data_IF_658105720575
#
_entry.id   IF_658105720575
#
_cell.length_a   1.000
_cell.length_b   1.000
_cell.length_c   1.000
_cell.angle_alpha   90.00
_cell.angle_beta   90.00
_cell.angle_gamma   90.00
#
_symmetry.space_group_name_H-M   'P 1'
#
loop_
_entity.id
_entity.type
_entity.pdbx_description
1 polymer ?
#
# COMPACT_ATOMS: atom_id res chain seq x y z
N UNK A 1 -4.19 -17.96 2.67
CA UNK A 1 -4.78 -18.49 1.48
C UNK A 1 -5.25 -16.80 0.74
N UNK A 2 -5.78 -15.57 1.51
CA UNK A 2 -6.03 -14.63 0.45
C UNK A 2 -4.87 -13.50 0.35
N UNK A 3 -3.50 -13.38 1.41
CA UNK A 3 -2.48 -12.58 0.62
C UNK A 3 -1.39 -13.46 -0.20
N UNK A 4 -1.53 -14.92 -0.59
CA UNK A 4 -1.35 -14.98 -1.65
C UNK A 4 -1.94 -15.25 -2.88
N UNK A 5 -3.08 -14.84 -2.70
CA UNK A 5 -3.95 -14.61 -3.85
C UNK A 5 -4.26 -13.15 -4.32
N UNK A 6 -3.44 -12.12 -3.51
CA UNK A 6 -3.39 -10.98 -3.56
C UNK A 6 -2.05 -10.13 -3.87
N UNK A 7 -0.92 -10.92 -3.32
CA UNK A 7 0.34 -11.08 -4.11
C UNK A 7 0.74 -11.61 -5.55
N UNK A 8 -0.16 -12.47 -5.76
CA UNK A 8 0.03 -13.05 -7.39
C UNK A 8 -0.27 -11.54 -8.46
N UNK A 9 -1.28 -10.47 -7.94
CA UNK A 9 -1.72 -9.78 -8.69
C UNK A 9 -0.92 -8.54 -8.75
N UNK A 10 -0.28 -7.86 -8.09
CA UNK A 10 1.06 -6.75 -7.75
C UNK A 10 2.44 -7.92 -8.55
N UNK A 11 2.52 -8.56 -8.71
CA UNK A 11 3.81 -9.33 -8.83
C UNK A 11 3.77 -9.62 -10.12
N UNK A 12 2.63 -9.85 -10.90
CA UNK A 12 2.29 -10.01 -12.46
C UNK A 12 2.78 -8.49 -12.74
N UNK A 13 2.37 -7.26 -12.30
CA UNK A 13 2.53 -6.06 -12.57
C UNK A 13 4.19 -5.94 -12.72
N UNK A 14 4.66 -6.38 -11.56
CA UNK A 14 6.07 -6.09 -11.07
C UNK A 14 7.44 -6.78 -11.79
N UNK A 15 7.20 -8.06 -11.45
CA UNK A 15 7.68 -8.62 -12.25
C UNK A 15 7.46 -9.60 -13.58
N UNK A 16 6.05 -9.57 -14.02
CA UNK A 16 6.00 -10.11 -14.95
C UNK A 16 5.22 -11.15 -15.11
N UNK A 17 4.35 -11.70 -16.29
CA UNK A 17 4.21 -12.85 -15.78
C UNK A 17 4.98 -14.45 -15.81
N UNK A 18 5.81 -14.42 -16.19
CA UNK A 18 6.67 -15.91 -15.54
C UNK A 18 7.08 -16.15 -14.37
N UNK A 19 7.23 -14.76 -13.53
CA UNK A 19 8.05 -14.83 -12.01
C UNK A 19 6.58 -14.74 -11.38
N UNK A 20 5.46 -14.21 -11.33
CA UNK A 20 3.65 -14.38 -10.76
C UNK A 20 3.47 -15.43 -9.91
N UNK A 21 4.07 -16.14 -10.59
CA UNK A 21 3.62 -17.82 -10.26
C UNK A 21 4.52 -18.80 -9.70
N UNK A 22 6.10 -18.01 -9.66
CA UNK A 22 7.21 -18.79 -9.08
C UNK A 22 6.09 -18.86 -7.00
N UNK A 23 6.85 -20.00 -6.52
CA UNK A 23 6.08 -20.51 -5.13
C UNK A 23 7.21 -19.50 -4.49
N UNK A 24 8.67 -19.90 -4.57
CA UNK A 24 9.59 -19.38 -4.20
C UNK A 24 9.69 -17.53 -3.57
N UNK A 25 9.18 -17.20 -4.54
CA UNK A 25 9.45 -15.68 -5.16
C UNK A 25 8.27 -14.99 -3.89
N UNK A 26 6.51 -15.84 -4.27
CA UNK A 26 5.27 -15.56 -3.53
C UNK A 26 5.97 -15.63 -2.10
N UNK A 27 6.71 -16.49 -1.83
CA UNK A 27 7.08 -16.97 -0.61
C UNK A 27 7.51 -15.78 0.19
N UNK A 28 9.07 -15.29 -0.63
CA UNK A 28 9.61 -14.17 -0.62
C UNK A 28 9.28 -13.09 -0.26
N UNK A 29 8.37 -12.51 -1.38
CA UNK A 29 7.21 -11.69 -1.01
C UNK A 29 6.31 -11.34 -0.07
N UNK A 30 5.71 -12.25 0.18
CA UNK A 30 4.77 -12.59 1.36
C UNK A 30 5.33 -12.24 3.17
N UNK A 31 6.81 -13.18 3.00
CA UNK A 31 7.22 -13.32 4.29
C UNK A 31 8.59 -12.28 4.27
N UNK A 32 8.38 -11.25 3.22
CA UNK A 32 9.95 -10.14 3.73
C UNK A 32 9.16 -9.07 5.36
N UNK A 33 8.01 -8.88 5.07
CA UNK A 33 7.70 -8.58 6.82
C UNK A 33 8.58 -8.94 7.50
N UNK A 34 8.12 -10.27 8.05
CA UNK A 34 8.70 -11.18 9.11
C UNK A 34 10.01 -11.36 9.10
N UNK A 35 10.69 -11.00 7.43
CA UNK A 35 12.36 -10.94 7.53
C UNK A 35 13.00 -9.69 8.00
N UNK A 36 12.29 -8.42 7.08
CA UNK A 36 12.19 -6.86 7.71
C UNK A 36 11.93 -6.92 9.03
N UNK A 37 10.98 -7.22 9.44
CA UNK A 37 10.77 -6.85 11.21
C UNK A 37 12.03 -7.63 11.85
N UNK A 38 12.27 -9.02 11.31
CA UNK A 38 13.04 -9.46 12.57
C UNK A 38 14.56 -8.91 12.23
N UNK A 39 14.91 -8.45 10.54
CA UNK A 39 15.92 -7.38 10.72
C UNK A 39 16.24 -6.40 10.97
N UNK A 40 15.41 -5.32 11.57
CA UNK A 40 14.64 -4.38 11.72
C UNK A 40 15.04 -4.11 13.50
N UNK A 41 14.55 -5.34 14.42
CA UNK A 41 14.72 -5.86 15.42
C UNK A 41 16.08 -6.43 15.81
N UNK A 42 16.67 -7.06 14.76
CA UNK A 42 18.25 -7.30 15.24
C UNK A 42 19.40 -6.04 14.86
N UNK A 43 18.94 -5.43 14.29
CA UNK A 43 19.69 -3.97 14.05
C UNK A 43 19.18 -2.71 14.92
N UNK A 44 18.11 -2.47 15.48
CA UNK A 44 17.36 -1.98 16.91
C UNK A 44 17.97 -2.32 18.64
N UNK A 45 19.06 -3.43 18.44
CA UNK A 45 19.67 -3.56 19.09
C UNK A 45 21.05 -2.74 19.58
N UNK A 46 21.51 -2.55 18.02
CA UNK A 46 22.89 -1.85 17.70
C UNK A 46 22.79 -0.59 17.37
N UNK A 47 24.06 0.18 17.92
CA UNK A 47 24.41 1.75 18.06
C UNK A 47 24.45 1.88 17.14
N UNK A 48 23.99 2.72 16.04
CA UNK A 48 23.89 3.77 14.83
C UNK A 48 25.39 3.90 14.16
N UNK A 49 26.81 3.78 14.57
CA UNK A 49 27.60 3.84 14.28
C UNK A 49 28.01 2.37 13.70
N UNK A 50 27.44 1.35 14.29
CA UNK A 50 28.15 0.45 13.49
C UNK A 50 26.98 -0.39 12.12
N UNK A 51 26.45 0.28 12.20
CA UNK A 51 25.11 -0.30 10.41
C UNK A 51 26.15 0.12 9.38
N UNK A 52 27.27 0.71 9.38
CA UNK A 52 28.02 0.65 8.43
C UNK A 52 28.74 -0.37 7.89
N UNK A 53 29.31 -1.17 9.23
CA UNK A 53 29.93 -2.32 9.29
C UNK A 53 28.86 -3.98 8.73
N UNK A 54 27.50 -3.68 9.59
CA UNK A 54 27.38 -4.86 9.03
C UNK A 54 26.70 -4.58 7.69
N UNK A 55 26.24 -3.97 7.11
CA UNK A 55 26.17 -3.28 6.01
C UNK A 55 26.75 -4.11 4.95
N UNK A 56 27.94 -4.30 5.07
CA UNK A 56 29.32 -4.86 4.38
C UNK A 56 29.18 -6.35 4.25
N UNK A 57 28.08 -7.35 5.04
CA UNK A 57 28.43 -8.04 5.06
C UNK A 57 27.41 -9.04 4.53
N UNK A 58 26.63 -8.36 3.65
CA UNK A 58 25.55 -9.06 3.28
C UNK A 58 25.70 -9.41 1.81
N UNK A 59 26.71 -10.49 1.20
CA UNK A 59 27.22 -10.74 0.19
C UNK A 59 26.61 -11.27 -0.93
N UNK A 60 25.36 -11.98 -0.59
CA UNK A 60 24.42 -12.77 -1.83
C UNK A 60 23.90 -12.24 -3.00
N UNK A 61 23.42 -10.98 -3.13
CA UNK A 61 22.97 -10.28 -4.20
C UNK A 61 24.07 -9.54 -5.41
N UNK A 62 25.26 -8.68 -4.62
CA UNK A 62 26.21 -8.29 -5.49
C UNK A 62 26.21 -9.07 -7.03
N UNK A 63 26.64 -10.06 -7.03
CA UNK A 63 26.97 -11.02 -7.80
C UNK A 63 25.86 -11.17 -9.11
N UNK A 64 24.29 -11.59 -8.48
CA UNK A 64 23.81 -12.31 -9.41
C UNK A 64 23.41 -10.68 -10.68
N UNK A 65 22.98 -9.62 -10.04
CA UNK A 65 23.51 -8.48 -10.73
C UNK A 65 24.34 -7.85 -11.52
N UNK A 66 25.75 -8.16 -11.36
CA UNK A 66 26.31 -8.14 -12.47
C UNK A 66 26.87 -8.54 -13.34
N UNK A 67 26.36 -10.22 -13.46
CA UNK A 67 25.72 -11.38 -14.60
C UNK A 67 24.61 -10.79 -15.26
N UNK A 68 23.87 -10.43 -14.51
CA UNK A 68 22.64 -9.42 -15.49
C UNK A 68 22.95 -8.23 -16.80
N UNK A 69 23.95 -7.72 -16.10
CA UNK A 69 24.54 -6.19 -16.53
C UNK A 69 25.47 -6.45 -17.98
N UNK A 70 26.17 -8.00 -17.51
CA UNK A 70 27.42 -8.75 -18.36
C UNK A 70 26.92 -9.14 -19.88
N UNK A 71 25.49 -9.56 -19.41
CA UNK A 71 24.39 -10.28 -20.70
C UNK A 71 23.92 -9.22 -21.56
N UNK A 72 24.56 -8.20 -21.86
CA UNK A 72 24.05 -7.32 -22.90
C UNK A 72 22.19 -6.78 -23.02
N UNK A 73 21.38 -7.83 -22.39
CA UNK A 73 20.28 -7.31 -22.71
C UNK A 73 19.59 -6.54 -22.87
N UNK A 74 18.78 -5.29 -24.46
CA UNK A 74 17.89 -4.48 -23.62
C UNK A 74 17.25 -4.37 -22.82
N UNK A 75 16.74 -4.12 -21.42
CA UNK A 75 15.15 -4.18 -20.97
C UNK A 75 14.02 -3.93 -22.34
N UNK A 76 13.50 -4.93 -21.87
CA UNK A 76 12.20 -4.94 -23.21
C UNK A 76 11.56 -3.86 -22.30
N UNK A 77 10.64 -3.07 -23.00
CA UNK A 77 9.56 -2.27 -23.04
C UNK A 77 8.15 -2.76 -22.70
N UNK A 78 8.20 -3.85 -22.33
CA UNK A 78 7.00 -4.45 -20.99
C UNK A 78 7.51 -4.25 -19.67
N UNK A 79 6.25 -2.84 -19.28
CA UNK A 79 6.64 -1.93 -18.31
C UNK A 79 7.05 -2.68 -16.77
N UNK A 80 8.01 -3.26 -16.74
CA UNK A 80 9.09 -3.65 -15.38
C UNK A 80 9.23 -2.05 -14.18
N UNK A 81 8.88 -2.44 -12.91
CA UNK A 81 8.95 -1.62 -11.76
C UNK A 81 10.57 -1.32 -11.65
N UNK A 82 11.63 -2.16 -12.18
CA UNK A 82 12.64 -1.48 -12.61
C UNK A 82 12.79 -0.02 -13.21
N UNK A 83 12.35 -0.55 -14.39
CA UNK A 83 12.94 0.53 -15.49
C UNK A 83 11.71 2.12 -14.71
N UNK A 84 10.09 1.82 -14.14
CA UNK A 84 10.15 2.91 -13.26
C UNK A 84 10.82 3.70 -12.10
N UNK A 85 12.06 2.39 -11.69
CA UNK A 85 12.91 2.95 -10.54
C UNK A 85 13.70 3.70 -11.18
N UNK A 86 14.48 3.38 -12.22
CA UNK A 86 15.59 3.90 -12.82
C UNK A 86 15.37 5.26 -13.51
N UNK A 87 13.88 5.26 -13.83
CA UNK A 87 13.57 6.97 -14.16
C UNK A 87 13.67 7.79 -12.81
N UNK A 88 12.43 7.25 -11.84
CA UNK A 88 12.90 7.88 -10.58
C UNK A 88 13.93 8.25 -9.93
N UNK A 89 15.01 7.57 -10.18
CA UNK A 89 16.75 7.62 -9.47
C UNK A 89 17.59 8.33 -10.03
N UNK A 90 17.11 9.04 -11.07
CA UNK A 90 17.65 10.25 -11.93
C UNK A 90 18.90 10.30 -12.27
N UNK A 91 19.65 8.65 -12.33
CA UNK A 91 21.38 8.00 -12.05
C UNK A 91 21.99 8.39 -10.68
N UNK A 92 20.43 8.47 -10.05
CA UNK A 92 21.09 8.05 -8.64
C UNK A 92 21.12 6.25 -8.50
N UNK A 93 22.30 6.18 -7.31
CA UNK A 93 22.24 4.64 -6.98
C UNK A 93 21.55 4.01 -6.19
N UNK A 94 20.80 2.81 -6.33
CA UNK A 94 19.75 2.55 -5.19
C UNK A 94 19.99 0.92 -6.16
N UNK A 95 19.37 -0.02 -4.84
CA UNK A 95 19.87 -1.46 -4.67
C UNK A 95 18.42 -1.93 -5.40
N UNK A 96 18.58 -2.25 -6.58
CA UNK A 96 17.00 -2.87 -7.04
C UNK A 96 16.17 -3.58 -6.53
N UNK A 97 17.62 -4.89 -5.98
CA UNK A 97 16.39 -6.44 -5.01
C UNK A 97 15.47 -5.48 -4.04
N UNK A 98 16.15 -4.59 -3.19
CA UNK A 98 14.89 -3.71 -2.00
C UNK A 98 14.37 -2.87 -2.89
N UNK A 99 14.44 -1.98 -3.56
CA UNK A 99 13.60 -1.77 -3.93
C UNK A 99 12.32 -2.22 -4.27
N UNK A 100 12.50 -3.77 -5.39
CA UNK A 100 11.60 -4.18 -5.67
C UNK A 100 10.99 -5.12 -4.49
N UNK A 101 11.52 -5.75 -3.58
CA UNK A 101 11.11 -5.89 -2.21
C UNK A 101 10.55 -4.99 -1.85
N UNK A 102 10.54 -3.86 -1.77
CA UNK A 102 9.72 -2.80 -0.91
C UNK A 102 8.48 -2.66 -1.79
N UNK A 103 8.61 -2.91 -2.95
CA UNK A 103 7.44 -2.04 -3.56
C UNK A 103 6.23 -3.40 -3.56
N UNK A 104 6.69 -4.70 -3.86
CA UNK A 104 6.25 -5.81 -3.32
C UNK A 104 5.25 -5.81 -1.24
N UNK A 105 6.61 -5.39 -0.79
CA UNK A 105 5.98 -5.34 0.55
C UNK A 105 4.69 -4.14 0.66
N UNK A 106 5.19 -2.88 0.24
CA UNK A 106 3.84 -1.70 0.16
C UNK A 106 2.42 -2.22 -0.68
N UNK A 107 2.42 -3.21 -1.96
CA UNK A 107 1.22 -3.76 -2.65
C UNK A 107 0.95 -4.68 -2.04
N UNK A 108 1.01 -5.82 -1.24
CA UNK A 108 0.70 -6.73 -0.67
C UNK A 108 -0.35 -6.55 0.72
N UNK A 109 0.71 -6.18 1.56
CA UNK A 109 0.35 -6.11 2.93
C UNK A 109 -1.16 -4.91 3.02
N UNK A 110 -1.06 -3.62 2.65
CA UNK A 110 -1.82 -2.77 2.96
C UNK A 110 -3.37 -3.17 1.60
N UNK A 111 -3.00 -3.69 0.53
CA UNK A 111 -4.47 -4.28 -0.10
C UNK A 111 -5.27 -5.64 0.66
N UNK A 112 -4.08 -6.56 1.33
CA UNK A 112 -4.28 -7.73 1.70
C UNK A 112 -5.45 -7.57 3.02
N UNK A 113 -4.73 -6.43 3.94
CA UNK A 113 -5.60 -5.96 5.24
C UNK A 113 -6.76 -5.32 4.82
N UNK A 114 -7.39 -4.45 3.56
CA UNK A 114 -8.38 -3.90 3.11
C UNK A 114 -9.06 -4.78 2.76
N UNK A 115 -8.57 -6.28 1.86
CA UNK A 115 -10.04 -6.94 0.91
C UNK A 115 -10.39 -8.02 2.67
N UNK A 116 -9.31 -8.51 3.37
CA UNK A 116 -9.80 -9.00 4.34
C UNK A 116 -10.85 -8.60 5.56
N UNK A 117 -10.70 -6.79 5.91
CA UNK A 117 -11.61 -6.44 6.34
C UNK A 117 -13.29 -6.45 5.82
N UNK A 118 -12.86 -5.86 4.23
CA UNK A 118 -14.07 -5.75 3.45
C UNK A 118 -14.93 -6.89 3.17
N UNK A 119 -13.89 -8.02 3.84
CA UNK A 119 -15.11 -9.52 3.34
C UNK A 119 -15.48 -9.87 4.50
N UNK A 120 -14.68 -9.60 5.71
CA UNK A 120 -15.47 -9.59 7.18
C UNK A 120 -16.84 -9.09 7.27
N UNK A 121 -16.88 -7.43 7.07
CA UNK A 121 -17.87 -6.86 7.00
C UNK A 121 -18.70 -7.02 6.54
N UNK A 122 -18.62 -8.01 5.16
CA UNK A 122 -19.71 -8.32 4.01
C UNK A 122 -20.08 -9.81 4.88
N UNK A 123 -19.44 -10.93 5.77
CA UNK A 123 -19.84 -11.68 6.34
C UNK A 123 -20.94 -11.61 7.69
N UNK A 124 -20.60 -10.19 8.23
CA UNK A 124 -21.39 -9.77 9.13
C UNK A 124 -22.96 -9.27 8.99
N UNK A 125 -22.62 -8.33 7.36
CA UNK A 125 -23.56 -7.58 6.86
C UNK A 125 -23.95 -8.29 5.41
N UNK A 126 -24.38 -9.47 5.52
CA UNK A 126 -24.80 -9.96 3.83
C UNK A 126 -25.96 -9.75 3.29
N UNK A 127 -26.54 -8.35 3.55
CA UNK A 127 -27.73 -8.01 3.04
C UNK A 127 -27.68 -6.89 1.95
N UNK A 128 -26.22 -6.74 1.93
CA UNK A 128 -25.28 -5.80 1.28
C UNK A 128 -24.82 -6.42 -0.43
N UNK A 129 -24.64 -7.52 -0.08
CA UNK A 129 -24.16 -8.39 -1.41
C UNK A 129 -24.73 -9.01 -2.42
N UNK A 130 -25.73 -8.19 -2.49
CA UNK A 130 -27.28 -8.57 -3.71
C UNK A 130 -26.76 -6.70 -4.54
N UNK A 131 -27.34 -6.09 -3.75
CA UNK A 131 -27.04 -4.51 -4.17
C UNK A 131 -25.45 -4.58 -4.94
N UNK A 132 -24.63 -5.23 -3.87
CA UNK A 132 -22.95 -5.05 -4.28
C UNK A 132 -22.50 -5.62 -6.19
N UNK A 133 -23.41 -6.94 -5.92
CA UNK A 133 -23.15 -8.19 -7.04
C UNK A 133 -23.61 -7.28 -8.32
N UNK A 134 -24.98 -6.46 -7.89
CA UNK A 134 -25.90 -6.22 -9.26
C UNK A 134 -25.16 -4.68 -9.71
N UNK A 135 -24.93 -3.88 -8.79
CA UNK A 135 -23.70 -2.44 -8.97
C UNK A 135 -22.93 -3.28 -10.01
N UNK A 136 -21.69 -4.36 -9.14
CA UNK A 136 -20.90 -4.84 -10.40
C UNK A 136 -20.87 -5.25 -11.57
N UNK A 137 -22.03 -5.75 -11.67
CA UNK A 137 -22.52 -6.87 -12.98
C UNK A 137 -23.31 -5.57 -13.97
N UNK A 138 -23.62 -4.78 -13.38
CA UNK A 138 -23.94 -3.66 -14.33
C UNK A 138 -23.17 -2.39 -14.57
N UNK A 139 -21.99 -2.66 -14.05
CA UNK A 139 -20.89 -1.60 -14.52
C UNK A 139 -20.20 -2.37 -15.92
N UNK A 140 -19.54 -3.32 -15.62
CA UNK A 140 -18.91 -4.28 -16.23
C UNK A 140 -20.01 -4.80 -17.31
N UNK A 141 -21.43 -5.18 -17.39
CA UNK A 141 -21.92 -5.21 -18.36
C UNK A 141 -21.90 -4.04 -19.61
N UNK A 142 -22.16 -2.71 -18.81
CA UNK A 142 -22.19 -1.65 -19.77
C UNK A 142 -20.69 -1.35 -20.53
N UNK A 143 -19.69 -1.10 -19.45
CA UNK A 143 -18.49 -0.77 -19.95
C UNK A 143 -17.28 -1.93 -19.82
N UNK A 144 -17.37 -2.99 -19.50
CA UNK A 144 -16.34 -3.90 -19.64
C UNK A 144 -15.44 -3.51 -18.87
N UNK A 145 -14.77 -4.37 -18.52
CA UNK A 145 -13.41 -4.28 -17.62
C UNK A 145 -12.37 -3.05 -17.82
N UNK A 146 -13.00 -2.45 -17.50
CA UNK A 146 -12.17 -1.16 -18.26
C UNK A 146 -12.16 0.44 -16.65
N UNK A 147 -11.20 1.20 -16.76
CA UNK A 147 -11.32 2.19 -15.80
C UNK A 147 -12.96 3.17 -15.62
N UNK A 148 -13.89 2.99 -16.65
CA UNK A 148 -14.83 3.52 -16.32
C UNK A 148 -15.77 2.52 -15.42
N UNK A 149 -15.61 1.35 -15.71
CA UNK A 149 -16.67 0.53 -14.83
C UNK A 149 -16.53 0.67 -13.45
N UNK A 150 -14.74 0.36 -12.93
CA UNK A 150 -14.62 1.14 -11.73
C UNK A 150 -15.39 1.85 -11.00
N UNK A 151 -15.31 3.45 -11.81
CA UNK A 151 -15.17 4.37 -11.30
C UNK A 151 -16.71 4.61 -11.32
N UNK A 152 -17.97 3.61 -12.05
CA UNK A 152 -19.24 3.77 -11.60
C UNK A 152 -19.64 2.70 -9.95
N UNK A 153 -18.41 2.07 -10.19
CA UNK A 153 -18.82 1.21 -8.80
C UNK A 153 -18.66 2.31 -7.37
N UNK A 154 -19.80 3.32 -7.48
CA UNK A 154 -19.68 4.04 -6.05
C UNK A 154 -20.02 3.06 -5.19
N UNK A 155 -21.25 2.49 -4.73
CA UNK A 155 -21.10 2.00 -3.35
C UNK A 155 -20.22 0.62 -3.22
N UNK A 156 -19.70 0.17 -3.93
CA UNK A 156 -18.03 -1.01 -3.46
C UNK A 156 -17.33 0.09 -3.09
N UNK A 157 -16.84 1.39 -3.93
CA UNK A 157 -15.90 2.39 -3.29
C UNK A 157 -16.24 3.03 -1.69
N UNK A 158 -17.52 3.63 -1.52
CA UNK A 158 -18.31 3.46 -0.73
C UNK A 158 -17.99 2.45 0.64
N UNK A 159 -18.31 1.34 0.66
CA UNK A 159 -18.09 -0.11 1.38
C UNK A 159 -16.38 -0.11 1.73
N UNK A 160 -15.68 0.32 0.41
CA UNK A 160 -14.00 -0.21 0.88
C UNK A 160 -13.87 0.92 1.65
N UNK A 161 -14.07 2.38 2.08
CA UNK A 161 -13.86 3.27 2.74
C UNK A 161 -14.45 3.14 4.33
N UNK A 162 -15.41 2.86 4.43
CA UNK A 162 -16.29 2.15 5.41
C UNK A 162 -15.25 1.20 6.21
N UNK A 163 -14.83 0.08 5.67
CA UNK A 163 -13.91 -1.02 5.49
C UNK A 163 -12.95 -0.69 6.32
N UNK A 164 -12.69 0.41 5.40
CA UNK A 164 -11.18 0.50 5.78
C UNK A 164 -11.24 1.75 7.17
N UNK A 165 -12.27 2.02 7.34
CA UNK A 165 -12.53 3.71 8.68
C UNK A 165 -12.07 2.38 9.88
N UNK A 166 -12.84 1.27 9.81
CA UNK A 166 -13.08 0.55 11.20
C UNK A 166 -11.54 -0.75 11.15
N UNK A 167 -10.88 -0.73 10.23
CA UNK A 167 -10.02 -2.00 10.17
C UNK A 167 -8.64 -1.45 10.10
N UNK A 168 -8.75 0.10 10.34
CA UNK A 168 -7.17 1.19 10.17
C UNK A 168 -6.35 0.75 11.42
N UNK A 169 -5.40 0.08 11.04
CA UNK A 169 -4.25 -0.77 12.29
C UNK A 169 -3.45 0.31 12.67
N UNK A 170 -3.37 1.63 11.72
CA UNK A 170 -2.53 2.82 12.51
C UNK A 170 -3.34 3.55 13.36
N UNK A 171 -2.42 4.44 14.36
CA UNK A 171 -3.12 5.45 15.32
C UNK A 171 -2.65 6.53 14.44
N UNK A 172 -1.74 6.75 13.40
CA UNK A 172 -1.32 7.87 13.26
C UNK A 172 -0.46 7.92 11.25
N UNK A 173 -0.29 8.66 10.81
CA UNK A 173 -0.11 8.94 9.38
C UNK A 173 0.61 9.94 9.24
N UNK A 174 1.21 10.05 7.93
CA UNK A 174 1.67 11.09 7.63
C UNK A 174 3.08 11.80 8.14
N UNK A 175 3.85 10.56 8.49
CA UNK A 175 5.41 11.10 9.43
C UNK A 175 6.07 12.26 8.61
N UNK A 176 6.48 12.76 9.32
CA UNK A 176 7.74 14.14 8.77
C UNK A 176 8.53 14.32 10.15
N UNK A 177 9.75 14.95 9.47
CA UNK A 177 10.62 14.99 10.51
C UNK A 177 11.04 16.69 9.92
N UNK A 178 11.46 17.30 11.07
CA UNK A 178 11.63 18.73 10.54
C UNK A 178 13.23 19.36 10.24
N UNK A 179 13.16 19.41 8.93
CA UNK A 179 14.94 19.76 8.12
C UNK A 179 15.52 21.10 9.01
N UNK A 180 14.28 22.07 9.20
CA UNK A 180 14.63 23.48 9.99
C UNK A 180 13.46 23.61 11.43
N UNK A 181 14.18 24.62 11.94
CA UNK A 181 12.59 25.18 12.70
C UNK A 181 11.82 26.24 12.21
N UNK A 182 10.51 25.73 12.13
CA UNK A 182 9.77 26.65 11.14
C UNK A 182 8.46 26.93 12.61
N UNK A 183 8.16 28.41 12.12
CA UNK A 183 6.60 28.50 12.70
C UNK A 183 5.36 27.96 11.66
N UNK A 184 4.28 27.14 12.65
CA UNK A 184 3.38 27.34 11.62
C UNK A 184 2.28 28.82 11.48
N UNK A 185 1.12 28.81 10.97
CA UNK A 185 0.50 30.10 11.26
C UNK A 185 -0.47 30.22 12.30
N UNK A 186 -0.35 29.39 12.90
CA UNK A 186 -1.51 29.15 14.25
C UNK A 186 -0.34 29.82 15.00
N UNK A 187 1.46 30.00 15.08
CA UNK A 187 2.05 30.21 15.76
C UNK A 187 3.39 29.18 16.32
N UNK A 188 2.02 28.04 16.30
CA UNK A 188 3.13 26.82 16.78
C UNK A 188 4.40 26.75 16.49
N UNK A 189 5.42 26.56 17.04
CA UNK A 189 6.50 26.23 16.55
C UNK A 189 7.18 24.91 17.33
N UNK A 190 7.71 24.55 15.78
CA UNK A 190 8.27 23.21 15.26
C UNK A 190 10.32 23.29 15.55
N UNK A 191 10.71 22.85 16.36
CA UNK A 191 11.90 23.09 16.53
C UNK A 191 12.50 21.90 15.04
N UNK A 192 13.89 22.15 14.89
CA UNK A 192 14.66 21.22 14.00
C UNK A 192 14.79 19.98 14.98
N UNK A 193 14.57 19.04 13.81
CA UNK A 193 14.53 17.40 14.21
C UNK A 193 13.39 16.72 14.91
N UNK A 194 12.03 17.77 14.91
CA UNK A 194 10.94 17.69 15.52
C UNK A 194 10.68 16.14 15.07
N UNK A 195 9.89 15.25 15.10
CA UNK A 195 9.09 14.05 14.68
C UNK A 195 7.74 14.35 14.63
N UNK A 196 6.67 14.65 13.98
CA UNK A 196 5.43 15.11 13.69
C UNK A 196 4.74 14.12 12.91
N UNK A 197 3.52 13.64 12.86
CA UNK A 197 2.57 12.65 12.88
C UNK A 197 1.20 13.33 12.74
N UNK A 198 0.16 12.86 11.81
CA UNK A 198 -0.82 13.56 12.06
C UNK A 198 -2.15 12.14 12.80
N UNK A 199 -2.54 12.14 13.87
CA UNK A 199 -3.60 11.46 14.62
C UNK A 199 -4.81 10.86 13.53
N UNK A 200 -4.93 9.91 13.32
CA UNK A 200 -6.19 9.05 12.58
C UNK A 200 -7.41 8.82 13.41
N UNK A 201 -7.61 9.82 14.58
CA UNK A 201 -8.68 9.75 15.84
C UNK A 201 -9.55 10.60 15.11
N UNK A 202 -9.92 11.44 14.28
CA UNK A 202 -10.92 11.55 13.34
C UNK A 202 -11.59 10.88 12.43
N UNK A 203 -10.68 9.72 12.05
CA UNK A 203 -11.65 8.36 11.53
C UNK A 203 -13.23 7.83 12.51
N UNK A 204 -12.92 7.91 13.88
CA UNK A 204 -14.53 7.87 14.54
C UNK A 204 -14.72 9.11 15.18
N UNK A 205 -14.44 10.23 14.43
CA UNK A 205 -15.19 11.29 15.49
C UNK A 205 -16.55 11.29 15.18
N UNK A 206 -17.77 11.43 16.44
CA UNK A 206 -18.74 11.96 15.86
C UNK A 206 -18.85 13.26 15.73
N UNK A 207 -18.19 13.80 15.61
CA UNK A 207 -18.60 15.13 14.94
C UNK A 207 -18.38 15.80 13.77
N UNK A 208 -17.53 14.42 13.08
CA UNK A 208 -17.25 14.00 11.42
C UNK A 208 -18.86 12.84 10.91
N UNK A 209 -18.68 12.03 11.63
CA UNK A 209 -19.93 10.76 11.32
C UNK A 209 -20.67 10.45 12.31
N UNK A 210 -22.16 10.76 11.80
CA UNK A 210 -23.17 10.26 12.47
C UNK A 210 -22.84 8.35 12.92
N UNK A 211 -23.13 8.25 13.82
CA UNK A 211 -22.86 6.48 14.39
C UNK A 211 -21.16 6.07 13.53
N UNK A 212 -20.62 6.90 14.38
CA UNK A 212 -18.77 6.16 13.82
C UNK A 212 -19.03 5.08 14.34
N UNK A 213 -19.80 4.25 14.99
CA UNK A 213 -19.40 2.60 15.50
C UNK A 213 -19.86 2.04 14.97
N UNK A 214 -21.64 2.22 14.46
CA UNK A 214 -21.94 1.21 13.40
C UNK A 214 -21.51 1.17 11.97
N UNK A 215 -21.23 0.23 11.38
CA UNK A 215 -21.19 -0.38 10.11
C UNK A 215 -22.05 0.36 8.64
N UNK A 216 -21.66 1.49 8.09
CA UNK A 216 -23.09 1.73 6.92
C UNK A 216 -21.65 2.16 5.46
N UNK A 217 -22.01 0.77 4.93
CA UNK A 217 -21.33 0.48 3.06
C UNK A 217 -21.76 2.08 2.36
N UNK A 218 -22.63 2.63 2.53
CA UNK A 218 -23.20 3.48 1.80
C UNK A 218 -23.06 5.35 2.41
N UNK A 219 -22.07 5.20 3.82
CA UNK A 219 -21.79 6.58 4.28
C UNK A 219 -20.94 7.24 3.30
N UNK A 220 -19.59 7.18 3.00
CA UNK A 220 -19.24 7.75 1.63
C UNK A 220 -19.89 7.82 0.23
N UNK A 221 -21.05 7.19 0.17
CA UNK A 221 -21.66 6.94 -1.11
C UNK A 221 -22.69 8.27 -0.98
N UNK A 222 -23.36 8.65 0.70
CA UNK A 222 -24.35 9.40 0.60
C UNK A 222 -23.96 10.68 1.39
N UNK A 223 -22.64 10.54 1.53
CA UNK A 223 -21.60 12.02 1.96
C UNK A 223 -21.52 13.01 0.60
N UNK A 224 -21.42 12.00 -0.41
CA UNK A 224 -21.00 12.63 -1.78
C UNK A 224 -22.36 13.75 -2.91
N UNK A 225 -23.31 13.10 -2.05
CA UNK A 225 -24.57 13.72 -2.62
C UNK A 225 -24.89 15.14 -1.92
N UNK A 226 -24.07 14.99 -0.74
CA UNK A 226 -24.24 16.78 -0.49
C UNK A 226 -23.15 17.76 -1.30
N UNK A 227 -24.06 18.79 -1.49
CA UNK A 227 -23.30 20.23 -1.95
C UNK A 227 -21.53 20.18 -1.30
N UNK A 228 -20.94 20.56 -2.38
CA UNK A 228 -19.82 20.19 -2.16
C UNK A 228 -18.70 19.44 -1.49
N UNK A 229 -18.75 17.94 -1.57
CA UNK A 229 -18.72 17.01 -1.23
C UNK A 229 -18.36 15.90 -1.91
N UNK A 230 -18.55 16.30 -3.50
CA UNK A 230 -18.60 15.30 -4.44
C UNK A 230 -17.41 14.37 -4.65
N UNK A 231 -16.53 15.32 -4.07
CA UNK A 231 -15.07 14.10 -4.09
C UNK A 231 -14.90 13.57 -3.09
N UNK A 232 -15.51 13.44 -1.70
CA UNK A 232 -15.49 12.85 -0.13
C UNK A 232 -15.42 10.97 -0.66
#
# INVERSE_FOLDING_TARGET
>A
MLLQLVARVPSRVFVGPELCANEDWLDVSVNITMHGMTAAESLSHWPSYLRPLIYRFLPKRREENRMARDAGGKASKEADTVGWLDEAAKGGSYDDTLAQLGLSFAAIHTTSELISGAVNDLCDHPEWLDALREEMSTAIKAHGWSKKAMQDMKLTDSLMKESRRHHFGDIAAMHRVASESLQLSDGTRIPKGAYSMVALDKMDATAVFEDPFGFNPRRFLDMRQQPGQENK
#
